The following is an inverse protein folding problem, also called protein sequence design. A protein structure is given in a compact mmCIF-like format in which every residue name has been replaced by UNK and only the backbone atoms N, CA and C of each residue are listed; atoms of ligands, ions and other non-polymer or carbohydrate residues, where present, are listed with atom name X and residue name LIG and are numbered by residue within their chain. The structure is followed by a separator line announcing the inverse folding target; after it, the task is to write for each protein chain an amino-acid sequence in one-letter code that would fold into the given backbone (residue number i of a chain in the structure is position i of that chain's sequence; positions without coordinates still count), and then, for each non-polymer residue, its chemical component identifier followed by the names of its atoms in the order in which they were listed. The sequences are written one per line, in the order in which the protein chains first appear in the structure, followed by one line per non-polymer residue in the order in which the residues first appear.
data_IF_532293337919
#
_entry.id   IF_532293337919
#
_cell.length_a   1.000
_cell.length_b   1.000
_cell.length_c   1.000
_cell.angle_alpha   90.00
_cell.angle_beta   90.00
_cell.angle_gamma   90.00
#
_symmetry.space_group_name_H-M   'P 1'
#
loop_
_entity.id
_entity.type
_entity.pdbx_description
1 polymer ?
#
# COMPACT_ATOMS: atom_id res chain seq x y z
N UNK A 1 -5.12 0.92 23.37
CA UNK A 1 -3.96 0.86 22.18
C UNK A 1 -4.27 0.98 21.45
N UNK A 2 -3.90 1.67 20.25
CA UNK A 2 -4.07 1.50 18.93
C UNK A 2 -3.30 1.07 17.96
N UNK A 3 -4.23 0.67 17.07
CA UNK A 3 -3.21 0.19 15.76
C UNK A 3 -3.62 0.76 14.54
N UNK A 4 -2.66 1.13 13.90
CA UNK A 4 -2.52 2.04 12.19
C UNK A 4 -2.11 0.73 11.70
N UNK A 5 -2.51 0.21 11.13
CA UNK A 5 -2.12 -0.76 9.70
C UNK A 5 -1.20 -0.10 8.93
N UNK A 6 -0.67 -0.47 8.30
CA UNK A 6 0.30 -0.18 6.84
C UNK A 6 -0.55 -0.89 5.46
N UNK A 7 -0.33 -0.21 4.45
CA UNK A 7 -0.85 0.41 3.80
C UNK A 7 -0.20 -0.50 2.87
N UNK A 8 -0.55 -1.83 2.09
CA UNK A 8 0.41 -2.73 1.40
C UNK A 8 -0.03 -2.53 -0.20
N UNK A 9 0.66 -3.09 -1.01
CA UNK A 9 0.32 -2.96 -2.42
C UNK A 9 0.77 -5.04 -2.78
N UNK A 10 -0.01 -5.56 -3.14
CA UNK A 10 0.43 -6.82 -3.31
C UNK A 10 -0.24 -7.48 -4.71
N UNK A 11 0.63 -8.45 -5.53
CA UNK A 11 -0.33 -8.75 -6.64
C UNK A 11 -1.84 -9.80 -6.07
N UNK A 12 -2.37 -9.73 -6.88
CA UNK A 12 -3.57 -10.71 -6.81
C UNK A 12 -3.30 -12.41 -7.78
N UNK A 13 -2.95 -13.18 -6.27
CA UNK A 13 -2.84 -14.53 -7.54
C UNK A 13 -3.43 -15.09 -8.27
N UNK A 14 -4.79 -14.62 -8.44
CA UNK A 14 -5.75 -15.15 -9.12
C UNK A 14 -6.23 -14.02 -10.46
N UNK A 15 -5.67 -13.14 -10.52
CA UNK A 15 -5.93 -12.44 -11.62
C UNK A 15 -5.46 -11.68 -11.79
N UNK A 16 -4.83 -10.42 -12.69
CA UNK A 16 -3.82 -9.88 -13.59
C UNK A 16 -4.15 -8.64 -12.65
N UNK A 17 -4.74 -8.28 -11.98
CA UNK A 17 -4.56 -6.96 -10.92
C UNK A 17 -4.02 -6.68 -9.63
N UNK A 18 -4.03 -5.81 -9.06
CA UNK A 18 -2.75 -5.57 -7.82
C UNK A 18 -3.95 -4.87 -6.75
N UNK A 19 -3.71 -5.23 -5.62
CA UNK A 19 -4.44 -4.78 -4.72
C UNK A 19 -4.19 -3.80 -3.39
N UNK A 20 -4.38 -3.41 -3.13
CA UNK A 20 -3.88 -2.20 -2.28
C UNK A 20 -4.82 -2.56 -0.71
N UNK A 21 -3.82 -3.48 0.32
CA UNK A 21 -4.54 -3.79 1.22
C UNK A 21 -4.24 -2.75 2.68
N UNK A 22 -5.12 -3.29 3.27
CA UNK A 22 -4.80 -2.65 5.00
C UNK A 22 -5.47 -3.34 5.66
N UNK A 23 -4.57 -4.16 7.20
CA UNK A 23 -5.31 -4.59 8.12
C UNK A 23 -6.43 -6.07 7.44
N UNK A 24 -5.26 -7.15 6.42
CA UNK A 24 -6.34 -7.72 5.96
C UNK A 24 -7.30 -7.50 5.12
N UNK A 25 -7.82 -6.35 4.93
CA UNK A 25 -8.62 -5.63 3.87
C UNK A 25 -8.47 -5.30 2.55
N UNK A 26 -8.59 -6.08 1.61
CA UNK A 26 -8.66 -5.10 0.57
C UNK A 26 -9.30 -4.04 0.16
N UNK A 27 -8.98 -2.73 0.09
CA UNK A 27 -9.53 -2.02 0.05
C UNK A 27 -9.68 -1.20 -1.73
N UNK A 28 -8.64 -1.65 -2.46
CA UNK A 28 -8.97 -1.38 -3.90
C UNK A 28 -8.19 -2.15 -5.10
N UNK A 29 -8.58 -2.66 -6.15
CA UNK A 29 -8.14 -2.97 -7.37
C UNK A 29 -7.47 -2.52 -8.05
N UNK A 30 -6.43 -2.45 -8.87
CA UNK A 30 -6.03 -1.79 -10.02
C UNK A 30 -4.97 -2.81 -10.79
N UNK A 31 -5.35 -2.04 -12.41
CA UNK A 31 -4.49 -3.33 -13.17
C UNK A 31 -2.99 -3.26 -13.02
N UNK A 32 -2.35 -1.96 -13.38
CA UNK A 32 -0.89 -1.90 -12.77
C UNK A 32 -0.45 -1.50 -11.27
N UNK A 33 0.81 -2.19 -11.32
CA UNK A 33 1.50 -1.60 -9.76
C UNK A 33 1.07 -0.44 -9.45
N UNK A 34 1.96 0.43 -10.71
CA UNK A 34 1.86 1.65 -10.98
C UNK A 34 1.02 2.53 -10.10
N UNK A 35 -0.41 1.79 -10.80
CA UNK A 35 -1.66 2.80 -10.34
C UNK A 35 -2.41 2.26 -8.79
N UNK A 36 -1.95 0.81 -8.44
CA UNK A 36 -2.03 0.51 -6.92
C UNK A 36 -1.04 1.13 -5.75
N UNK A 37 -0.04 1.98 -6.35
CA UNK A 37 1.08 2.45 -5.34
C UNK A 37 0.52 3.74 -5.55
N UNK A 38 0.06 4.34 -6.49
CA UNK A 38 -0.25 5.94 -6.69
C UNK A 38 -1.89 5.91 -5.49
N UNK A 39 -2.01 4.62 -5.64
CA UNK A 39 -3.93 4.77 -4.85
C UNK A 39 -3.12 4.82 -3.36
N UNK A 40 -2.25 3.82 -3.32
CA UNK A 40 -1.86 2.96 -1.69
C UNK A 40 -1.51 4.30 -0.89
N UNK A 41 -0.52 5.19 -1.93
CA UNK A 41 0.33 6.47 -1.17
C UNK A 41 -0.71 7.46 -1.04
N UNK A 42 -1.92 7.59 -1.54
CA UNK A 42 -2.57 8.57 -1.37
C UNK A 42 -3.76 8.23 0.33
N UNK A 43 -3.89 7.01 0.58
CA UNK A 43 -4.29 6.21 1.66
C UNK A 43 -3.34 6.21 2.96
N UNK A 44 -2.01 5.73 2.25
CA UNK A 44 -1.31 5.48 3.50
C UNK A 44 -0.92 7.00 4.11
N UNK A 45 -0.72 8.13 3.19
CA UNK A 45 -0.45 9.72 3.91
C UNK A 45 -1.80 10.33 4.84
N UNK A 46 -3.14 9.83 4.05
CA UNK A 46 -4.39 9.53 5.08
C UNK A 46 -4.00 9.25 5.97
N UNK A 47 -3.59 8.26 6.36
CA UNK A 47 -3.71 7.53 7.52
C UNK A 47 -2.21 7.43 8.78
N UNK A 48 -1.54 8.48 7.84
CA UNK A 48 0.00 8.16 8.22
C UNK A 48 1.17 7.27 8.65
N UNK A 49 0.55 6.05 7.55
CA UNK A 49 1.57 4.95 8.16
C UNK A 49 2.38 4.84 6.93
N UNK A 50 2.98 3.40 7.13
CA UNK A 50 3.59 3.21 6.24
C UNK A 50 3.41 2.54 5.22
N UNK A 51 4.12 2.80 3.58
CA UNK A 51 3.47 2.14 2.43
C UNK A 51 4.42 1.02 1.99
N UNK A 52 3.79 0.01 1.90
CA UNK A 52 4.91 -1.48 1.71
C UNK A 52 4.76 -2.10 0.07
N UNK A 53 5.28 -1.86 -0.72
CA UNK A 53 4.77 -2.80 -2.26
C UNK A 53 5.81 -3.61 -2.25
N UNK A 54 4.85 -4.83 -2.70
CA UNK A 54 4.99 -6.09 -2.61
C UNK A 54 5.70 -6.55 -4.36
N UNK A 55 6.44 -7.15 -4.92
CA UNK A 55 6.26 -7.51 -6.30
C UNK A 55 5.41 -8.76 -6.23
N UNK A 56 5.50 -9.01 -7.57
CA UNK A 56 4.36 -10.09 -8.06
C UNK A 56 4.89 -11.60 -7.64
N UNK A 57 5.90 -11.51 -7.08
CA UNK A 57 6.58 -13.25 -6.37
C UNK A 57 6.39 -12.61 -4.57
N UNK A 58 5.65 -11.86 -4.32
CA UNK A 58 5.23 -11.16 -2.87
C UNK A 58 6.36 -10.65 -2.11
N UNK A 59 7.12 -10.99 -2.55
CA UNK A 59 8.81 -9.93 -2.05
C UNK A 59 8.69 -8.88 -1.60
N UNK A 60 9.16 -8.19 -0.56
CA UNK A 60 8.75 -6.58 -0.67
C UNK A 60 9.67 -6.23 -1.76
N UNK A 61 9.34 -4.99 -2.19
CA UNK A 61 10.22 -4.34 -3.19
C UNK A 61 10.71 -3.06 -2.57
N UNK A 62 9.55 -2.55 -1.81
CA UNK A 62 10.06 -1.24 -1.19
C UNK A 62 9.41 -1.19 -0.18
N UNK A 63 9.79 -0.14 0.64
CA UNK A 63 8.97 0.15 2.05
C UNK A 63 9.27 2.10 2.12
N UNK A 64 8.03 2.54 2.34
CA UNK A 64 8.27 3.84 2.35
C UNK A 64 7.90 4.36 3.26
N UNK A 65 8.23 5.33 4.08
CA UNK A 65 7.46 5.89 5.55
C UNK A 65 6.96 7.28 5.01
N UNK A 66 5.30 6.98 5.70
CA UNK A 66 4.49 8.42 4.89
C UNK A 66 4.21 8.67 6.47
N UNK A 67 4.62 8.37 7.34
CA UNK A 67 3.91 8.81 8.77
C UNK A 67 4.32 10.14 9.02
N UNK A 68 5.37 10.46 8.74
CA UNK A 68 5.70 11.70 8.94
C UNK A 68 6.03 12.71 7.45
N UNK A 69 5.01 12.64 6.39
CA UNK A 69 4.97 13.46 5.20
C UNK A 69 4.57 14.25 5.42
N UNK A 70 3.81 14.52 6.60
CA UNK A 70 2.79 15.72 6.86
C UNK A 70 3.44 16.83 7.74
N UNK A 71 4.96 16.45 8.09
CA UNK A 71 5.30 17.28 8.59
C UNK A 71 6.91 17.92 7.51
N UNK A 72 6.61 17.58 6.59
CA UNK A 72 7.88 18.15 5.56
C UNK A 72 7.39 19.34 5.17
N UNK A 73 7.89 20.25 5.00
CA UNK A 73 7.75 21.69 4.86
C UNK A 73 7.54 22.07 3.16
#
# INVERSE_FOLDING_TARGET
MRRHHDVHVCADPHAYLWRVRRGGRTISHHRTQRNAVLAARRAARRSRVDLVTHGRDGRIRSNESLRDQANQG
#
